data_IF_003532030955
#
_entry.id   IF_003532030955
#
_cell.length_a   1.000
_cell.length_b   1.000
_cell.length_c   1.000
_cell.angle_alpha   90.00
_cell.angle_beta   90.00
_cell.angle_gamma   90.00
#
_symmetry.space_group_name_H-M   'P 1'
#
loop_
_entity.id
_entity.type
_entity.pdbx_description
1 polymer ?
#
# COMPACT_ATOMS: atom_id res chain seq x y z
N UNK A 1 -38.16 -49.97 -8.55
CA UNK A 1 -36.82 -49.42 -9.81
C UNK A 1 -37.56 -48.05 -10.22
N UNK A 2 -37.33 -46.82 -9.25
CA UNK A 2 -37.78 -45.95 -10.14
C UNK A 2 -36.73 -44.36 -9.35
N UNK A 3 -35.92 -43.95 -10.44
CA UNK A 3 -34.98 -43.04 -10.09
C UNK A 3 -35.31 -41.61 -9.84
N UNK A 4 -34.22 -40.86 -8.49
CA UNK A 4 -34.16 -40.10 -7.88
C UNK A 4 -33.36 -38.85 -9.15
N UNK A 5 -34.20 -37.66 -9.54
CA UNK A 5 -33.35 -36.54 -9.61
C UNK A 5 -33.95 -35.51 -8.93
N UNK A 6 -33.04 -35.32 -8.51
CA UNK A 6 -32.87 -33.62 -7.49
C UNK A 6 -32.09 -32.61 -8.31
N UNK A 7 -32.41 -32.07 -8.78
CA UNK A 7 -31.87 -30.62 -9.22
C UNK A 7 -31.41 -29.63 -8.11
N UNK A 8 -29.84 -29.91 -8.39
CA UNK A 8 -29.72 -29.00 -7.45
C UNK A 8 -29.58 -27.55 -8.10
N UNK A 9 -29.81 -27.03 -7.48
CA UNK A 9 -29.91 -25.34 -7.81
C UNK A 9 -28.52 -24.88 -7.24
N UNK A 10 -27.43 -25.01 -8.25
CA UNK A 10 -26.68 -24.48 -8.05
C UNK A 10 -26.17 -22.65 -8.09
N UNK A 11 -26.62 -22.35 -6.65
CA UNK A 11 -26.04 -20.88 -6.56
C UNK A 11 -25.14 -20.63 -6.71
N UNK A 12 -24.37 -19.93 -7.40
CA UNK A 12 -23.16 -19.27 -8.22
C UNK A 12 -23.15 -18.30 -7.36
N UNK A 13 -21.57 -18.20 -6.63
CA UNK A 13 -21.52 -16.79 -5.90
C UNK A 13 -21.48 -15.70 -6.84
N UNK A 14 -22.23 -14.81 -6.50
CA UNK A 14 -22.68 -12.86 -6.75
C UNK A 14 -21.49 -12.63 -7.34
N UNK A 15 -21.55 -12.54 -8.71
CA UNK A 15 -20.44 -11.77 -9.11
C UNK A 15 -21.07 -10.50 -10.20
N UNK A 16 -20.72 -9.43 -9.68
CA UNK A 16 -21.11 -7.83 -10.19
C UNK A 16 -19.72 -7.85 -10.82
N UNK A 17 -20.09 -8.02 -12.15
CA UNK A 17 -19.34 -7.47 -13.71
C UNK A 17 -19.60 -6.06 -13.71
N UNK A 18 -18.38 -5.33 -14.03
CA UNK A 18 -18.83 -3.86 -14.13
C UNK A 18 -18.02 -2.93 -15.52
N UNK A 19 -18.57 -2.93 -16.69
CA UNK A 19 -18.02 -2.46 -17.81
C UNK A 19 -17.56 -0.69 -17.88
N UNK A 20 -18.21 -0.12 -16.91
CA UNK A 20 -18.19 1.63 -16.72
C UNK A 20 -17.67 1.98 -15.52
N UNK A 21 -17.40 2.87 -14.81
CA UNK A 21 -17.16 3.78 -13.82
C UNK A 21 -18.07 3.74 -12.60
N UNK A 22 -18.04 3.31 -11.45
CA UNK A 22 -19.13 2.92 -10.64
C UNK A 22 -18.18 3.85 -9.34
N UNK A 23 -19.43 4.33 -8.62
CA UNK A 23 -19.31 5.49 -7.09
C UNK A 23 -19.45 4.34 -6.29
N UNK A 24 -19.11 4.60 -5.43
CA UNK A 24 -19.18 4.24 -4.04
C UNK A 24 -19.31 5.34 -2.95
N UNK A 25 -20.47 5.81 -3.00
CA UNK A 25 -20.36 6.89 -1.60
C UNK A 25 -21.87 6.60 -0.61
N UNK A 26 -21.27 5.92 0.59
CA UNK A 26 -22.28 5.62 1.42
C UNK A 26 -22.39 6.74 3.02
N UNK A 27 -23.15 6.96 3.19
CA UNK A 27 -23.39 7.54 4.45
C UNK A 27 -23.01 6.98 5.78
N UNK A 28 -23.04 5.13 5.62
CA UNK A 28 -22.61 4.94 6.39
C UNK A 28 -21.28 3.51 6.21
N UNK A 29 -20.96 3.16 7.28
CA UNK A 29 -19.86 1.61 6.69
C UNK A 29 -20.08 0.68 6.00
N UNK A 30 -19.36 0.31 4.81
CA UNK A 30 -20.01 -0.92 4.21
C UNK A 30 -18.95 -1.44 4.08
N UNK A 31 -19.23 -3.02 4.36
CA UNK A 31 -18.32 -4.32 4.26
C UNK A 31 -19.44 -5.07 3.11
N UNK A 32 -18.34 -4.62 2.24
CA UNK A 32 -19.05 -5.85 0.79
C UNK A 32 -17.78 -7.36 1.11
N UNK A 33 -18.40 -8.41 1.05
CA UNK A 33 -18.17 -9.89 0.82
C UNK A 33 -17.88 -10.17 -0.62
N UNK A 34 -18.85 -9.82 -1.36
CA UNK A 34 -18.87 -9.89 -2.58
C UNK A 34 -17.63 -10.12 -3.48
N UNK A 35 -17.62 -11.06 -4.36
CA UNK A 35 -16.21 -10.55 -5.65
C UNK A 35 -17.14 -9.52 -6.76
N UNK A 36 -15.88 -8.95 -6.72
CA UNK A 36 -16.20 -7.61 -7.63
C UNK A 36 -15.27 -8.16 -9.03
N UNK A 37 -15.86 -7.97 -9.96
CA UNK A 37 -15.00 -8.02 -11.46
C UNK A 37 -15.33 -6.57 -12.44
N UNK A 38 -13.80 -5.98 -12.31
CA UNK A 38 -13.74 -4.68 -12.81
C UNK A 38 -13.05 -5.04 -14.56
N UNK A 39 -13.97 -4.19 -15.40
CA UNK A 39 -13.58 -4.62 -16.89
C UNK A 39 -12.69 -3.43 -17.21
N UNK A 40 -12.31 -3.69 -18.90
CA UNK A 40 -11.21 -2.63 -19.02
C UNK A 40 -11.96 -1.12 -19.07
N UNK A 41 -11.18 -0.16 -18.30
CA UNK A 41 -11.43 1.11 -18.49
C UNK A 41 -12.08 1.61 -16.76
N UNK A 42 -13.14 0.02 -16.51
CA UNK A 42 -13.56 0.35 -15.25
C UNK A 42 -12.97 0.91 -14.02
N UNK A 43 -13.34 2.19 -13.31
CA UNK A 43 -12.65 2.51 -12.27
C UNK A 43 -14.22 1.90 -10.93
N UNK A 44 -13.68 1.88 -9.79
CA UNK A 44 -14.77 1.75 -8.58
C UNK A 44 -13.71 2.67 -7.95
N UNK A 45 -14.35 3.98 -7.47
CA UNK A 45 -14.40 5.58 -7.10
C UNK A 45 -14.89 5.13 -5.81
N UNK A 46 -14.07 5.47 -4.82
CA UNK A 46 -14.76 5.52 -3.21
C UNK A 46 -14.26 7.14 -3.19
N UNK A 47 -15.53 8.12 -2.99
CA UNK A 47 -15.61 9.79 -2.56
C UNK A 47 -16.21 9.63 -1.24
N UNK A 48 -16.65 8.68 -0.34
CA UNK A 48 -17.23 9.32 0.77
C UNK A 48 -16.34 9.24 1.65
N UNK A 49 -17.34 9.77 3.27
CA UNK A 49 -16.10 9.80 4.26
C UNK A 49 -16.19 8.84 5.29
N UNK A 50 -17.19 7.67 5.19
CA UNK A 50 -16.99 6.41 5.84
C UNK A 50 -16.30 5.36 5.45
N UNK A 51 -16.08 4.75 6.10
CA UNK A 51 -15.03 3.47 5.57
C UNK A 51 -16.00 2.39 4.66
N UNK A 52 -14.82 1.85 3.85
CA UNK A 52 -15.36 0.63 2.99
C UNK A 52 -14.64 -0.32 3.19
N UNK A 53 -15.22 -1.47 3.45
CA UNK A 53 -13.98 -2.95 3.48
C UNK A 53 -14.93 -3.77 2.07
N UNK A 54 -13.64 -3.94 1.67
CA UNK A 54 -14.04 -5.20 0.34
C UNK A 54 -12.98 -6.69 1.15
N UNK A 55 -14.26 -7.23 1.42
CA UNK A 55 -13.13 -8.86 1.90
C UNK A 55 -13.70 -9.32 0.49
N UNK A 56 -14.53 -9.83 -0.35
CA UNK A 56 -14.68 -10.18 -1.71
C UNK A 56 -13.28 -9.87 -2.31
N UNK A 57 -13.06 -10.77 -3.46
CA UNK A 57 -11.75 -10.35 -4.49
C UNK A 57 -12.33 -9.75 -5.61
N UNK A 58 -11.39 -8.63 -5.73
CA UNK A 58 -11.31 -8.39 -6.65
C UNK A 58 -10.90 -8.28 -7.90
N UNK A 59 -11.15 -8.59 -9.10
CA UNK A 59 -10.34 -9.00 -10.04
C UNK A 59 -10.83 -8.34 -11.27
N UNK A 60 -9.91 -8.61 -12.34
CA UNK A 60 -10.10 -8.16 -14.09
C UNK A 60 -8.98 -6.85 -13.94
N UNK A 61 -9.49 -5.77 -15.15
CA UNK A 61 -8.29 -4.62 -15.56
C UNK A 61 -8.89 -3.62 -14.99
N UNK A 62 -9.70 -3.38 -14.65
CA UNK A 62 -9.84 -2.21 -14.01
C UNK A 62 -9.30 -2.08 -12.71
N UNK A 63 -9.48 -0.70 -12.24
CA UNK A 63 -8.80 0.07 -11.08
C UNK A 63 -9.54 0.31 -10.10
N UNK A 64 -8.97 0.79 -8.66
CA UNK A 64 -9.87 1.30 -7.76
C UNK A 64 -9.29 3.25 -7.75
N UNK A 65 -10.28 4.15 -7.43
CA UNK A 65 -9.93 5.55 -7.08
C UNK A 65 -10.53 5.76 -5.50
N UNK A 66 -9.72 5.79 -4.67
CA UNK A 66 -10.04 6.32 -3.16
C UNK A 66 -10.00 7.77 -3.40
N UNK A 67 -10.95 8.65 -2.86
CA UNK A 67 -10.63 10.06 -2.67
C UNK A 67 -11.29 10.51 -1.28
N UNK A 68 -11.86 9.84 -0.85
CA UNK A 68 -12.68 9.95 0.26
C UNK A 68 -11.88 10.44 1.69
N UNK A 69 -12.35 10.70 2.53
CA UNK A 69 -11.31 10.72 3.65
C UNK A 69 -11.31 9.19 4.55
N UNK A 70 -12.26 8.68 4.42
CA UNK A 70 -12.61 7.28 5.47
C UNK A 70 -11.49 6.01 4.77
N UNK A 71 -11.46 5.26 5.47
CA UNK A 71 -10.31 3.78 5.21
C UNK A 71 -10.75 3.06 3.90
N UNK A 72 -10.29 3.32 3.41
CA UNK A 72 -10.28 1.80 1.81
C UNK A 72 -9.61 0.42 2.61
N UNK A 73 -10.91 -0.54 2.82
CA UNK A 73 -9.78 -2.07 3.31
C UNK A 73 -10.22 -2.85 2.19
N UNK A 74 -9.10 -3.41 2.12
CA UNK A 74 -8.96 -4.22 0.99
C UNK A 74 -8.55 -5.66 1.61
N UNK A 75 -9.43 -6.61 1.74
CA UNK A 75 -9.26 -8.04 2.49
C UNK A 75 -8.91 -8.90 1.99
N UNK A 76 -9.33 -9.17 0.04
CA UNK A 76 -9.31 -10.79 -0.99
C UNK A 76 -8.05 -10.74 -1.06
N UNK A 77 -7.50 -11.43 -1.26
CA UNK A 77 -6.07 -11.96 -2.37
C UNK A 77 -6.79 -11.39 -4.12
N UNK A 78 -6.60 -10.04 -4.33
CA UNK A 78 -6.86 -9.54 -5.48
C UNK A 78 -6.28 -9.84 -6.67
N UNK A 79 -6.75 -10.01 -8.04
CA UNK A 79 -6.21 -9.86 -9.23
C UNK A 79 -6.36 -9.05 -9.80
N UNK A 80 -7.15 -8.00 -9.79
CA UNK A 80 -7.01 -6.26 -10.35
C UNK A 80 -5.85 -5.75 -10.88
N UNK A 81 -5.91 -5.92 -11.75
CA UNK A 81 -4.31 -4.95 -12.46
C UNK A 81 -4.46 -3.61 -12.90
N UNK A 82 -5.35 -3.09 -12.76
CA UNK A 82 -5.91 -1.69 -13.30
C UNK A 82 -4.88 -0.65 -12.06
N UNK A 83 -4.67 -1.53 -10.91
CA UNK A 83 -4.08 -0.34 -9.52
C UNK A 83 -4.87 0.48 -9.12
N UNK A 84 -4.43 0.98 -7.95
CA UNK A 84 -4.98 1.51 -6.63
C UNK A 84 -4.81 3.08 -7.42
N UNK A 85 -5.30 4.23 -7.42
CA UNK A 85 -5.43 5.88 -7.20
C UNK A 85 -5.82 6.09 -5.54
N UNK A 86 -4.94 6.43 -5.14
CA UNK A 86 -4.94 6.96 -3.65
C UNK A 86 -4.77 8.50 -3.21
N UNK A 87 -5.64 9.01 -3.50
CA UNK A 87 -5.87 10.57 -3.56
C UNK A 87 -6.03 11.30 -2.09
N UNK A 88 -6.72 10.45 -0.76
CA UNK A 88 -6.95 10.57 0.13
C UNK A 88 -7.18 9.51 1.50
N UNK A 89 -7.42 9.81 2.33
CA UNK A 89 -7.96 9.57 3.62
C UNK A 89 -6.42 8.15 3.77
N UNK A 90 -7.43 6.97 3.81
CA UNK A 90 -6.44 5.74 4.69
C UNK A 90 -6.91 4.18 3.53
N UNK A 91 -5.61 3.42 3.59
CA UNK A 91 -5.72 2.98 3.03
C UNK A 91 -5.03 1.40 3.66
N UNK A 92 -6.46 0.25 4.09
CA UNK A 92 -5.59 -1.03 5.11
C UNK A 92 -5.67 -2.18 4.15
N UNK A 93 -4.72 -2.95 3.95
CA UNK A 93 -4.56 -3.91 3.45
C UNK A 93 -4.24 -4.94 4.27
N UNK A 94 -5.45 -5.89 4.19
CA UNK A 94 -5.82 -7.16 4.97
C UNK A 94 -5.46 -8.44 4.46
N UNK A 95 -4.28 -8.13 3.19
CA UNK A 95 -4.14 -9.89 2.16
C UNK A 95 -2.60 -9.13 1.78
N UNK A 96 -1.69 -10.24 1.81
CA UNK A 96 -0.36 -9.74 0.86
C UNK A 96 -0.64 -9.31 -0.68
N UNK A 97 -1.62 -9.88 -1.60
CA UNK A 97 -2.41 -9.42 -2.37
C UNK A 97 -3.16 -8.66 -2.47
N UNK A 98 -3.54 -7.81 -1.76
CA UNK A 98 -4.80 -6.58 -1.28
C UNK A 98 -4.64 -6.30 -2.65
N UNK A 99 -3.89 -5.71 -3.20
CA UNK A 99 -3.56 -4.79 -4.36
C UNK A 99 -3.51 -5.14 -5.40
N UNK A 100 -4.01 -6.32 -5.99
CA UNK A 100 -3.66 -7.20 -6.75
C UNK A 100 -2.24 -6.91 -7.82
N UNK A 101 -2.41 -6.54 -8.86
CA UNK A 101 -1.19 -6.96 -9.57
C UNK A 101 -1.05 -5.24 -10.77
N UNK A 102 -1.58 -4.74 -9.91
CA UNK A 102 -1.30 -2.80 -10.65
C UNK A 102 -0.70 -2.55 -9.96
N UNK A 103 -0.03 -1.22 -9.94
CA UNK A 103 0.43 0.19 -9.61
C UNK A 103 -0.25 0.54 -8.04
N UNK A 104 0.05 1.12 -6.74
CA UNK A 104 -0.36 1.74 -6.05
C UNK A 104 -0.09 3.33 -6.83
N UNK A 105 -0.69 4.53 -6.78
CA UNK A 105 -0.70 5.53 -7.18
C UNK A 105 -0.69 6.56 -5.87
N UNK A 106 -0.51 7.22 -5.37
CA UNK A 106 -0.38 8.30 -4.30
C UNK A 106 -0.25 9.44 -5.05
N UNK A 107 -1.67 10.19 -5.04
CA UNK A 107 -1.68 11.25 -6.05
C UNK A 107 -2.28 12.02 -5.12
N UNK A 108 -2.39 12.11 -3.79
CA UNK A 108 -2.15 13.26 -2.71
C UNK A 108 -2.17 12.58 -1.24
N UNK A 109 -2.28 13.43 -0.03
CA UNK A 109 -1.65 12.65 0.93
C UNK A 109 -2.64 11.75 1.60
N UNK A 110 -2.05 10.88 1.55
CA UNK A 110 -2.97 9.50 2.63
C UNK A 110 -1.71 8.42 3.24
N UNK A 111 -2.88 7.91 3.83
CA UNK A 111 -2.15 6.83 5.06
C UNK A 111 -2.44 5.52 4.37
N UNK A 112 -1.04 4.51 4.62
CA UNK A 112 -1.00 2.97 4.15
C UNK A 112 -1.14 2.17 5.68
N UNK A 113 -1.75 1.05 5.83
CA UNK A 113 -1.89 0.53 7.08
C UNK A 113 -1.71 -0.64 6.21
N UNK A 114 -1.19 -1.65 7.39
CA UNK A 114 -1.93 -3.07 7.51
C UNK A 114 -2.47 -4.32 8.72
N UNK A 115 -2.95 -5.05 8.51
CA UNK A 115 -4.04 -5.55 9.61
C UNK A 115 -3.01 -7.05 9.91
N UNK A 116 -1.82 -6.92 9.52
CA UNK A 116 -0.42 -8.07 9.98
C UNK A 116 0.69 -7.93 8.76
N UNK A 117 1.67 -8.31 9.21
CA UNK A 117 2.67 -8.36 8.59
C UNK A 117 2.68 -8.59 7.16
N UNK A 118 3.01 -8.50 6.18
CA UNK A 118 2.94 -8.22 4.87
C UNK A 118 4.28 -8.23 3.57
N UNK A 119 4.32 -8.53 2.82
CA UNK A 119 5.37 -8.48 1.55
C UNK A 119 4.58 -7.78 0.61
N UNK A 120 4.73 -6.97 0.14
CA UNK A 120 3.87 -6.67 -1.46
C UNK A 120 4.97 -6.00 -1.94
N UNK A 121 4.55 -6.36 -3.43
CA UNK A 121 4.97 -6.47 -4.64
C UNK A 121 4.85 -5.33 -6.12
N UNK A 122 4.18 -4.62 -5.76
CA UNK A 122 3.73 -3.75 -6.49
C UNK A 122 4.22 -2.68 -6.14
N UNK A 123 4.61 -1.73 -7.75
CA UNK A 123 5.20 -0.63 -7.87
C UNK A 123 4.41 0.41 -6.94
N UNK A 124 4.66 1.51 -6.29
CA UNK A 124 4.10 3.00 -5.74
C UNK A 124 4.82 4.34 -6.30
N UNK A 125 3.79 4.65 -6.89
CA UNK A 125 4.22 5.98 -7.35
C UNK A 125 3.55 7.27 -6.26
N UNK A 126 5.35 7.76 -6.25
CA UNK A 126 4.55 9.16 -5.48
C UNK A 126 4.19 10.76 -6.13
N UNK A 127 3.20 10.90 -6.35
CA UNK A 127 2.84 12.47 -7.04
C UNK A 127 3.46 13.52 -6.76
N UNK A 128 4.00 14.57 -7.49
CA UNK A 128 4.73 15.75 -6.67
C UNK A 128 3.84 16.16 -5.64
N UNK A 129 4.57 16.48 -4.43
CA UNK A 129 3.66 17.51 -3.25
C UNK A 129 2.59 16.31 -2.74
N UNK A 130 2.35 15.00 -3.40
CA UNK A 130 2.14 14.06 -2.27
C UNK A 130 2.60 13.37 -1.16
N UNK A 131 2.30 12.80 -0.05
CA UNK A 131 2.69 12.44 1.04
C UNK A 131 2.10 10.99 1.10
N UNK A 132 3.17 9.77 1.02
CA UNK A 132 2.31 8.68 1.45
C UNK A 132 3.20 8.44 2.56
N UNK A 133 2.12 8.29 3.68
CA UNK A 133 2.09 7.72 5.37
C UNK A 133 1.98 6.49 5.72
N UNK A 134 3.01 5.74 6.24
CA UNK A 134 2.78 4.12 6.23
C UNK A 134 2.46 4.55 8.06
N UNK A 135 1.36 4.17 8.51
CA UNK A 135 0.89 4.19 10.06
C UNK A 135 1.72 3.30 10.75
N UNK A 136 2.57 2.22 10.34
CA UNK A 136 3.15 1.46 10.60
C UNK A 136 2.56 0.58 11.83
N UNK A 137 1.34 0.06 11.69
CA UNK A 137 0.72 -1.03 12.97
C UNK A 137 1.49 -2.09 13.16
N UNK A 138 1.81 -2.73 11.93
CA UNK A 138 2.39 -4.05 11.47
C UNK A 138 3.82 -4.01 10.45
N UNK A 139 4.52 -5.04 10.75
CA UNK A 139 5.67 -5.36 9.72
C UNK A 139 5.50 -4.88 8.16
N UNK A 140 6.07 -4.27 7.34
CA UNK A 140 5.72 -3.80 5.92
C UNK A 140 7.24 -4.07 5.23
N UNK A 141 6.99 -4.64 4.29
CA UNK A 141 8.14 -4.93 3.17
C UNK A 141 7.83 -4.77 2.05
N UNK A 142 7.88 -3.59 1.21
CA UNK A 142 7.88 -3.33 -0.58
C UNK A 142 8.97 -4.11 -0.85
N UNK A 143 8.76 -4.83 -2.06
CA UNK A 143 9.56 -5.28 -2.86
C UNK A 143 9.84 -4.43 -4.42
N UNK A 144 9.16 -4.17 -4.39
CA UNK A 144 9.28 -3.11 -5.78
C UNK A 144 9.37 -1.93 -5.74
N UNK A 145 9.92 -1.13 -6.43
CA UNK A 145 10.18 0.91 -6.58
C UNK A 145 9.48 0.98 -5.99
N UNK A 146 9.65 2.19 -4.97
CA UNK A 146 9.03 3.49 -5.07
C UNK A 146 9.67 4.65 -5.50
N UNK A 147 8.77 5.23 -6.32
CA UNK A 147 9.09 6.33 -7.33
C UNK A 147 8.58 7.92 -7.26
N UNK A 148 8.89 8.72 -7.98
CA UNK A 148 8.80 9.89 -8.32
C UNK A 148 8.77 11.07 -8.05
N UNK A 149 8.35 12.24 -7.53
CA UNK A 149 8.25 13.71 -6.68
C UNK A 149 7.85 13.83 -5.41
N UNK A 150 7.43 12.72 -4.28
CA UNK A 150 6.28 12.98 -3.67
C UNK A 150 7.09 11.99 -2.16
N UNK A 151 7.04 12.35 -1.31
CA UNK A 151 7.70 11.57 0.32
C UNK A 151 7.13 10.87 0.38
N UNK A 152 7.88 10.19 1.71
CA UNK A 152 7.57 9.12 2.12
C UNK A 152 7.51 9.26 3.98
N UNK A 153 6.51 8.83 4.80
CA UNK A 153 6.25 9.15 6.24
C UNK A 153 6.48 8.04 6.49
N UNK A 154 7.46 7.56 7.45
CA UNK A 154 7.45 6.42 8.05
C UNK A 154 6.98 6.34 9.69
N UNK A 155 5.94 5.94 10.19
CA UNK A 155 5.37 6.25 11.59
C UNK A 155 5.44 4.80 12.32
N UNK A 156 4.75 4.90 13.64
CA UNK A 156 4.66 3.16 14.12
C UNK A 156 5.88 2.56 14.62
N UNK A 157 5.77 1.97 15.70
CA UNK A 157 7.04 0.96 16.46
C UNK A 157 7.23 0.27 15.01
N UNK A 158 6.56 -0.92 14.46
CA UNK A 158 7.21 -1.79 13.29
C UNK A 158 7.90 -1.29 12.17
N UNK A 159 8.88 -1.98 11.33
CA UNK A 159 9.65 -1.45 10.25
C UNK A 159 9.08 -1.70 8.89
N UNK A 160 9.45 -0.78 8.87
CA UNK A 160 8.67 -0.82 6.78
C UNK A 160 10.33 -1.20 6.44
N UNK A 161 10.34 -2.07 5.73
CA UNK A 161 11.49 -2.62 4.63
C UNK A 161 10.97 -1.92 3.12
N UNK A 162 11.91 -1.36 2.77
CA UNK A 162 12.34 -1.14 0.94
C UNK A 162 13.92 -1.80 0.92
N UNK A 163 12.79 -2.84 -0.20
CA UNK A 163 13.46 -3.92 -1.12
C UNK A 163 14.21 -3.56 -2.56
N UNK A 164 13.58 -2.53 -3.02
CA UNK A 164 13.78 -2.12 -4.46
C UNK A 164 14.59 -0.72 -4.15
N UNK A 165 14.59 -0.44 -5.81
CA UNK A 165 16.41 0.11 -5.81
C UNK A 165 14.77 1.46 -5.99
N UNK A 166 15.04 2.22 -5.18
CA UNK A 166 13.82 3.07 -4.54
C UNK A 166 14.05 4.81 -5.21
N UNK A 167 13.48 5.35 -6.23
CA UNK A 167 13.78 6.43 -7.15
C UNK A 167 12.83 8.31 -6.72
N UNK A 168 12.14 7.57 -5.11
CA UNK A 168 11.59 9.18 -5.10
C UNK A 168 12.38 10.15 -4.14
N UNK A 169 12.27 11.50 -4.93
CA UNK A 169 13.02 12.28 -4.57
C UNK A 169 12.09 13.88 -3.71
N UNK A 170 11.02 13.55 -3.17
CA UNK A 170 10.34 14.20 -1.90
C UNK A 170 11.02 13.96 -0.36
N UNK A 171 11.89 13.02 -0.83
CA UNK A 171 12.61 12.94 0.60
C UNK A 171 11.82 11.59 1.68
N UNK A 172 12.69 11.38 2.84
CA UNK A 172 12.00 10.62 4.13
C UNK A 172 11.96 10.84 5.32
N UNK A 173 10.92 10.62 5.97
CA UNK A 173 10.66 11.41 6.94
C UNK A 173 10.56 9.33 8.33
N UNK A 174 11.22 9.71 8.91
CA UNK A 174 11.23 8.20 9.88
C UNK A 174 10.47 9.17 11.50
N UNK A 175 9.59 9.22 11.80
CA UNK A 175 8.82 9.10 12.73
C UNK A 175 9.03 8.55 14.12
N UNK A 176 8.83 6.74 13.55
CA UNK A 176 8.85 6.03 14.69
C UNK A 176 9.30 4.65 13.98
N UNK A 177 9.96 3.91 15.24
CA UNK A 177 10.65 2.53 14.39
C UNK A 177 11.57 2.61 13.34
N UNK A 178 11.50 1.70 12.27
CA UNK A 178 12.33 1.77 11.96
C UNK A 178 12.17 1.84 10.33
N UNK A 179 13.14 2.31 9.82
CA UNK A 179 13.01 2.31 7.98
C UNK A 179 14.27 1.62 7.64
N UNK A 180 14.23 0.00 6.81
CA UNK A 180 15.39 -0.76 6.52
C UNK A 180 15.31 -0.66 4.97
N UNK A 181 16.47 -0.57 4.72
CA UNK A 181 16.92 -1.12 3.41
C UNK A 181 17.33 -2.22 3.21
N UNK A 182 16.26 -3.50 2.29
CA UNK A 182 16.83 -4.61 2.26
C UNK A 182 17.76 -5.20 1.02
N UNK A 183 17.78 -6.24 0.78
CA UNK A 183 18.95 -6.94 -0.36
C UNK A 183 18.43 -6.11 -1.81
N UNK A 184 19.01 -5.12 -2.06
CA UNK A 184 19.01 -4.49 -3.62
C UNK A 184 18.17 -3.33 -3.48
N UNK A 185 17.90 -2.27 -1.85
CA UNK A 185 17.18 -1.48 -1.61
C UNK A 185 17.98 -0.27 -1.48
N UNK A 186 17.35 0.44 -2.39
CA UNK A 186 18.13 1.83 -2.25
C UNK A 186 17.36 2.85 -2.27
N UNK A 187 17.87 4.15 -1.51
CA UNK A 187 17.35 5.72 -1.67
C UNK A 187 17.65 6.13 -3.14
N UNK A 188 16.65 7.26 -3.02
CA UNK A 188 17.35 8.33 -3.91
C UNK A 188 18.24 9.12 -3.64
N UNK A 189 19.54 9.44 -4.34
CA UNK A 189 20.63 9.82 -3.87
C UNK A 189 20.57 11.47 -3.79
N UNK A 190 19.41 12.21 -4.17
CA UNK A 190 19.01 13.77 -3.55
C UNK A 190 17.64 13.58 -2.84
N UNK A 191 17.43 12.42 -2.59
CA UNK A 191 16.02 12.33 -1.67
C UNK A 191 17.02 12.56 -0.21
N UNK A 192 16.13 13.57 0.32
CA UNK A 192 17.18 13.88 2.39
C UNK A 192 16.08 12.59 2.66
N UNK A 193 16.47 12.28 4.05
CA UNK A 193 16.50 11.35 5.30
C UNK A 193 16.05 12.34 6.33
N UNK A 194 14.98 12.30 7.33
CA UNK A 194 14.55 13.21 8.36
C UNK A 194 14.53 11.79 9.47
N UNK A 195 15.26 11.51 10.15
CA UNK A 195 14.76 10.65 11.41
C UNK A 195 14.14 11.97 12.86
N UNK A 196 13.01 12.14 12.38
CA UNK A 196 12.06 12.98 13.36
C UNK A 196 11.88 12.30 14.83
N UNK A 197 11.61 11.16 15.43
CA UNK A 197 11.09 11.39 16.50
C UNK A 197 12.86 10.24 16.70
N UNK A 198 12.45 10.40 18.79
CA UNK A 198 13.17 10.18 19.42
C UNK A 198 13.59 8.07 19.24
N UNK A 199 12.59 7.20 18.62
CA UNK A 199 12.66 6.25 18.31
C UNK A 199 12.73 5.97 16.67
N UNK A 200 13.05 6.74 15.99
CA UNK A 200 13.21 6.96 14.70
C UNK A 200 14.81 6.03 13.98
N UNK A 201 14.80 4.73 13.73
CA UNK A 201 16.05 4.00 12.75
C UNK A 201 16.40 4.23 11.52
N UNK A 202 17.39 4.27 10.69
CA UNK A 202 17.56 3.93 9.41
C UNK A 202 18.27 2.86 9.42
N UNK A 203 18.12 1.67 8.99
CA UNK A 203 18.78 0.32 8.85
C UNK A 203 18.99 -0.22 7.29
N UNK A 204 20.76 0.29 7.13
CA UNK A 204 21.15 0.21 5.87
C UNK A 204 22.08 -0.98 6.24
N UNK A 205 21.77 -2.01 7.08
CA UNK A 205 23.06 -3.03 6.93
C UNK A 205 22.82 -4.35 5.98
N UNK A 206 21.42 -4.15 5.91
CA UNK A 206 20.93 -5.48 4.76
C UNK A 206 21.13 -5.00 3.16
N UNK A 207 21.38 -3.92 2.77
CA UNK A 207 21.70 -2.97 1.65
C UNK A 207 23.22 -2.80 1.12
N UNK A 208 23.41 -1.94 0.12
CA UNK A 208 24.90 -2.08 -0.40
C UNK A 208 25.07 -0.65 -0.49
N UNK A 209 25.95 0.00 -1.10
CA UNK A 209 26.62 1.03 -0.63
C UNK A 209 25.17 1.74 -0.93
N UNK A 210 25.19 3.09 0.08
CA UNK A 210 23.49 4.30 0.09
C UNK A 210 24.64 5.78 0.02
N UNK A 211 23.65 6.17 -0.94
CA UNK A 211 23.92 7.66 -1.04
C UNK A 211 22.77 8.32 -0.93
N UNK A 212 22.53 8.89 0.04
CA UNK A 212 21.10 9.92 0.70
C UNK A 212 21.77 11.73 0.28
N UNK A 213 20.70 12.15 -0.20
CA UNK A 213 20.88 13.47 0.12
C UNK A 213 21.30 14.61 1.06
N UNK A 214 20.47 15.33 2.09
CA UNK A 214 20.73 15.34 3.38
C UNK A 214 20.09 14.17 3.94
N UNK A 215 20.77 13.56 5.74
CA UNK A 215 20.78 13.04 6.36
C UNK A 215 20.77 14.01 7.82
N UNK A 216 19.73 13.69 8.46
CA UNK A 216 19.34 14.56 10.17
C UNK A 216 19.05 13.68 10.88
N UNK A 217 18.96 13.81 12.02
CA UNK A 217 18.67 12.96 13.06
C UNK A 217 17.65 13.80 14.62
N UNK A 218 17.13 13.70 14.93
CA UNK A 218 16.78 13.89 16.46
C UNK A 218 17.18 13.26 17.69
N UNK A 219 17.70 13.58 18.61
CA UNK A 219 17.98 12.99 19.81
C UNK A 219 17.56 11.73 19.96
N UNK A 220 18.24 10.55 20.07
CA UNK A 220 17.96 9.35 20.19
C UNK A 220 17.87 8.58 18.85
N UNK A 221 17.78 9.16 17.91
CA UNK A 221 17.81 8.32 16.83
C UNK A 221 19.02 7.61 16.80
N UNK A 222 18.79 6.19 15.76
CA UNK A 222 20.21 5.34 15.11
C UNK A 222 20.15 5.46 13.55
N UNK A 223 21.26 4.96 13.61
CA UNK A 223 21.92 4.56 12.15
C UNK A 223 22.43 3.03 12.11
N UNK A 224 21.61 1.88 11.51
CA UNK A 224 22.53 0.64 11.62
C UNK A 224 23.35 0.82 10.14
N UNK A 225 24.77 0.40 10.25
CA UNK A 225 25.12 -0.05 8.98
C UNK A 225 26.01 -0.93 8.92
N UNK A 226 25.48 -1.87 9.32
CA UNK A 226 25.75 -2.81 9.27
C UNK A 226 27.26 -3.77 9.58
N UNK A 227 27.66 -4.89 10.22
CA UNK A 227 29.11 -4.98 10.97
C UNK A 227 30.19 -5.43 9.76
N UNK A 228 31.48 -5.09 10.03
CA UNK A 228 32.41 -5.24 9.19
C UNK A 228 32.88 -7.14 8.43
N UNK A 229 32.44 -6.79 7.18
CA UNK A 229 33.30 -8.20 6.47
C UNK A 229 34.43 -8.69 7.04
N UNK A 230 34.80 -9.39 8.63
CA UNK A 230 36.06 -9.62 8.93
C UNK A 230 36.78 -10.80 7.68
#
# INVERSE_FOLDING_TARGET
>A
MGWYWATAVHWAPARSTWGGNITLDGSAALGLTNNIALGAGANLNLLGSTDVTLSGVVSGVGGLVKNGAGTLGLYGANTFGGGVGLNAGQLQLGNAGALGTGQLDVGGNATLDTTAAFTVGNTIGLAAGANLSVTGSNALTLTAPVFGAGGLIKNGSATLTLSGANTYTGGTTVNAGTLALGTGGSLAATGAVSLAGASAALDISGAGNQTVGALSGAAGTSLVLGGAIR
#
